data_IF_732309469954
#
_entry.id   IF_732309469954
#
_cell.length_a   1.000
_cell.length_b   1.000
_cell.length_c   1.000
_cell.angle_alpha   90.00
_cell.angle_beta   90.00
_cell.angle_gamma   90.00
#
_symmetry.space_group_name_H-M   'P 1'
#
loop_
_entity.id
_entity.type
_entity.pdbx_description
1 polymer ?
#
# COMPACT_ATOMS: atom_id res chain seq x y z
N UNK A 1 -7.45 30.09 -25.52
CA UNK A 1 -8.22 30.24 -24.21
C UNK A 1 -7.36 28.31 -23.71
N UNK A 2 -6.45 27.77 -24.32
CA UNK A 2 -5.97 26.16 -23.55
C UNK A 2 -5.42 26.14 -22.60
N UNK A 3 -4.91 27.43 -22.01
CA UNK A 3 -3.67 27.22 -21.08
C UNK A 3 -4.60 27.01 -19.33
N UNK A 4 -5.52 27.38 -19.52
CA UNK A 4 -6.36 26.77 -17.99
C UNK A 4 -6.75 25.94 -17.92
N UNK A 5 -6.86 25.18 -18.65
CA UNK A 5 -7.18 23.10 -18.37
C UNK A 5 -5.62 22.90 -18.13
N UNK A 6 -4.59 22.62 -18.24
CA UNK A 6 -3.47 22.46 -17.96
C UNK A 6 -3.35 22.60 -16.57
N UNK A 7 -3.37 23.86 -15.80
CA UNK A 7 -3.48 24.41 -14.66
C UNK A 7 -4.37 23.57 -13.58
N UNK A 8 -5.27 23.21 -14.27
CA UNK A 8 -6.40 22.74 -13.26
C UNK A 8 -6.44 21.26 -13.35
N UNK A 9 -6.25 20.59 -14.44
CA UNK A 9 -5.54 18.80 -14.40
C UNK A 9 -4.60 18.85 -13.22
N UNK A 10 -3.16 20.01 -13.47
CA UNK A 10 -2.11 19.61 -12.56
C UNK A 10 -2.94 20.24 -11.07
N UNK A 11 -3.59 20.39 -10.68
CA UNK A 11 -3.50 20.73 -9.33
C UNK A 11 -5.06 19.86 -8.83
N UNK A 12 -5.96 19.32 -9.29
CA UNK A 12 -6.39 18.09 -9.38
C UNK A 12 -6.05 16.68 -9.04
N UNK A 13 -4.88 16.48 -9.89
CA UNK A 13 -4.03 15.50 -9.66
C UNK A 13 -3.13 15.31 -8.37
N UNK A 14 -2.37 16.69 -8.16
CA UNK A 14 -1.89 16.85 -6.98
C UNK A 14 -2.87 16.61 -5.83
N UNK A 15 -3.99 17.33 -5.87
CA UNK A 15 -5.31 16.84 -4.54
C UNK A 15 -5.46 15.41 -4.22
N UNK A 16 -5.70 14.46 -5.83
CA UNK A 16 -6.16 13.47 -5.38
C UNK A 16 -5.14 12.70 -5.42
N UNK A 17 -3.85 12.72 -5.60
CA UNK A 17 -2.53 11.74 -4.68
C UNK A 17 -2.56 12.30 -3.06
N UNK A 18 -2.96 13.73 -2.68
CA UNK A 18 -3.34 13.79 -1.39
C UNK A 18 -4.28 12.62 -0.71
N UNK A 19 -5.38 12.96 -1.23
CA UNK A 19 -6.72 11.81 -0.94
C UNK A 19 -6.30 10.49 -1.05
N UNK A 20 -5.53 10.04 -1.98
CA UNK A 20 -5.01 8.17 -1.88
C UNK A 20 -4.21 8.17 -0.83
N UNK A 21 -3.37 8.57 -0.45
CA UNK A 21 -2.28 9.08 0.22
C UNK A 21 -2.84 9.05 1.85
N UNK A 22 -4.01 10.08 2.24
CA UNK A 22 -4.44 10.37 3.55
C UNK A 22 -5.47 8.70 3.61
N UNK A 23 -6.51 8.28 2.50
CA UNK A 23 -7.33 7.68 2.88
C UNK A 23 -6.59 6.04 2.72
N UNK A 24 -5.55 5.25 1.98
CA UNK A 24 -5.28 4.31 1.38
C UNK A 24 -4.17 3.94 3.02
N UNK A 25 -4.90 2.74 3.71
CA UNK A 25 -4.22 2.45 5.00
C UNK A 25 -2.72 2.53 4.68
N UNK A 26 -1.90 2.01 3.41
CA UNK A 26 -0.92 1.12 3.31
C UNK A 26 -0.09 2.71 2.35
N UNK A 27 -0.79 3.67 2.12
CA UNK A 27 -0.20 4.67 1.47
C UNK A 27 1.15 5.27 2.39
N UNK A 28 1.62 4.81 3.30
CA UNK A 28 3.07 5.83 3.91
C UNK A 28 3.94 5.04 3.64
N UNK A 29 3.65 4.10 2.89
CA UNK A 29 5.12 3.22 2.11
C UNK A 29 5.65 3.81 0.47
N UNK A 30 4.73 4.95 0.23
CA UNK A 30 4.88 5.63 -0.63
C UNK A 30 5.83 6.93 -0.22
N UNK A 31 6.04 7.22 0.78
CA UNK A 31 7.33 8.06 1.78
C UNK A 31 8.43 7.44 1.82
N UNK A 32 8.46 5.67 1.45
CA UNK A 32 9.86 5.32 1.22
C UNK A 32 10.82 5.01 0.18
N UNK A 33 10.17 5.83 -0.81
CA UNK A 33 10.29 5.44 -2.25
C UNK A 33 12.15 6.89 -2.24
N UNK A 34 13.12 6.68 -1.71
CA UNK A 34 13.73 7.47 -1.20
C UNK A 34 15.34 6.78 -1.98
N UNK A 35 15.22 7.50 -3.09
CA UNK A 35 16.22 7.70 -4.33
C UNK A 35 15.94 6.54 -5.17
N UNK A 36 15.13 6.32 -5.98
CA UNK A 36 14.89 5.20 -6.72
C UNK A 36 14.37 5.96 -8.32
N UNK A 37 15.43 5.40 -8.99
CA UNK A 37 15.63 6.21 -10.09
C UNK A 37 14.59 5.14 -11.27
N UNK A 38 14.38 5.97 -12.01
CA UNK A 38 13.53 5.59 -13.35
C UNK A 38 14.44 5.49 -14.34
N UNK A 39 14.58 4.26 -14.82
CA UNK A 39 15.04 3.77 -16.35
C UNK A 39 14.09 3.00 -17.49
N UNK A 40 13.91 3.77 -18.35
CA UNK A 40 13.23 3.31 -19.49
C UNK A 40 11.66 3.68 -19.06
N UNK A 41 10.91 2.63 -19.64
CA UNK A 41 9.43 2.78 -19.60
C UNK A 41 8.54 2.10 -18.06
N UNK A 42 9.25 0.81 -17.55
CA UNK A 42 8.27 0.52 -16.69
C UNK A 42 9.74 -0.23 -15.30
N UNK A 43 11.27 -0.16 -15.48
CA UNK A 43 11.76 -0.31 -14.88
C UNK A 43 12.25 0.55 -13.74
N UNK A 44 12.77 0.39 -12.09
CA UNK A 44 12.90 1.49 -11.30
C UNK A 44 14.21 0.36 -10.71
N UNK A 45 15.42 1.34 -10.78
CA UNK A 45 16.63 0.95 -9.83
C UNK A 45 16.73 1.48 -8.76
N UNK A 46 16.88 0.80 -7.85
CA UNK A 46 17.04 0.67 -6.06
C UNK A 46 18.13 0.51 -5.46
N UNK A 47 18.89 0.88 -5.11
CA UNK A 47 20.66 0.98 -4.65
C UNK A 47 20.44 0.12 -3.70
N UNK A 48 21.35 -0.33 -3.49
CA UNK A 48 21.59 -2.07 -2.73
C UNK A 48 23.12 -1.49 -2.02
N UNK A 49 23.30 -1.92 -1.11
CA UNK A 49 25.00 -1.55 -0.46
C UNK A 49 25.13 -2.66 0.44
N UNK A 50 26.15 -3.59 -0.02
CA UNK A 50 26.65 -4.32 1.00
C UNK A 50 27.87 -4.17 1.54
N UNK A 51 27.77 -4.43 3.15
CA UNK A 51 28.65 -3.95 4.01
C UNK A 51 29.17 -5.29 4.62
N UNK A 52 30.56 -5.36 4.52
CA UNK A 52 31.33 -6.36 5.24
C UNK A 52 31.98 -6.32 6.48
N UNK A 53 31.45 -6.90 7.48
CA UNK A 53 31.89 -7.11 9.05
C UNK A 53 32.80 -6.16 9.37
N UNK A 54 33.08 -5.97 10.78
CA UNK A 54 34.74 -5.52 10.96
C UNK A 54 35.30 -6.93 10.79
N UNK A 55 37.14 -6.86 11.02
CA UNK A 55 37.92 -7.49 11.25
C UNK A 55 38.79 -6.88 12.22
N UNK A 56 39.48 -8.13 12.32
CA UNK A 56 40.57 -7.96 13.74
C UNK A 56 41.55 -6.77 13.63
N UNK A 57 41.98 -5.99 14.17
CA UNK A 57 42.72 -5.01 13.66
C UNK A 57 44.52 -5.41 14.01
N UNK A 58 45.39 -5.55 12.84
CA UNK A 58 46.74 -6.18 13.09
C UNK A 58 47.10 -4.52 13.53
N UNK A 59 48.11 -5.13 14.95
CA UNK A 59 48.95 -3.97 14.88
C UNK A 59 50.55 -3.78 14.02
N UNK A 60 50.57 -4.51 12.69
CA UNK A 60 52.02 -4.97 11.74
C UNK A 60 51.26 -4.60 10.68
N UNK A 61 50.03 -4.79 10.51
CA UNK A 61 50.11 -4.92 8.97
C UNK A 61 48.68 -4.13 8.72
N UNK A 62 47.85 -3.09 9.97
CA UNK A 62 46.86 -1.93 10.27
C UNK A 62 45.43 -2.39 9.62
N UNK A 63 44.63 -1.89 9.26
CA UNK A 63 43.38 -2.12 8.71
C UNK A 63 43.21 -2.97 7.59
N UNK A 64 42.56 -3.83 8.06
CA UNK A 64 41.71 -5.15 6.59
C UNK A 64 41.35 -4.15 5.81
N UNK A 65 41.19 -4.44 4.79
CA UNK A 65 40.81 -3.84 3.70
C UNK A 65 39.16 -4.95 3.17
N UNK A 66 38.11 -3.96 3.66
CA UNK A 66 36.97 -4.33 2.81
C UNK A 66 36.61 -3.81 1.49
N UNK A 67 35.65 -4.60 0.78
CA UNK A 67 35.11 -3.88 -0.49
C UNK A 67 33.84 -3.78 -0.13
N UNK A 68 33.59 -2.58 -0.54
CA UNK A 68 31.66 -2.59 -0.37
C UNK A 68 31.71 -2.55 -1.79
N UNK A 69 30.20 -3.65 -1.43
CA UNK A 69 30.09 -3.64 -2.88
C UNK A 69 28.09 -2.73 -3.18
N UNK A 70 28.44 -1.42 -3.85
CA UNK A 70 26.79 -0.72 -4.40
C UNK A 70 26.36 -1.14 -5.51
N UNK A 71 25.60 -2.23 -5.55
CA UNK A 71 24.59 -2.52 -6.69
C UNK A 71 22.93 -1.86 -6.77
N UNK A 72 22.99 -1.59 -8.21
CA UNK A 72 21.53 -1.35 -7.99
C UNK A 72 21.10 -2.76 -8.43
N UNK A 73 19.47 -2.90 -7.89
CA UNK A 73 18.32 -3.81 -7.85
C UNK A 73 17.29 -2.92 -8.94
N UNK A 74 17.23 -4.12 -9.92
CA UNK A 74 15.94 -3.37 -11.05
C UNK A 74 14.80 -4.34 -10.94
N UNK A 75 13.75 -3.18 -10.40
CA UNK A 75 12.20 -3.59 -10.48
C UNK A 75 11.55 -3.27 -11.29
N UNK A 76 10.69 -4.29 -11.86
CA UNK A 76 9.25 -4.18 -13.26
C UNK A 76 8.36 -3.55 -12.09
N UNK A 77 7.84 -2.22 -12.60
CA UNK A 77 6.25 -2.08 -12.44
C UNK A 77 5.65 -3.08 -13.23
N UNK A 78 4.40 -3.65 -12.73
CA UNK A 78 3.54 -4.73 -13.09
C UNK A 78 1.85 -4.15 -13.18
N UNK A 79 1.76 -3.04 -12.43
CA UNK A 79 0.28 -2.44 -12.42
C UNK A 79 0.10 -0.96 -13.02
N UNK A 80 -0.44 -1.24 -14.31
CA UNK A 80 -0.90 -0.07 -15.03
C UNK A 80 -2.25 -0.17 -15.49
N UNK A 81 -2.99 0.54 -14.52
CA UNK A 81 -4.44 0.83 -14.13
C UNK A 81 -4.98 1.87 -14.97
N UNK A 82 -6.24 2.03 -15.74
CA UNK A 82 -6.66 3.09 -15.98
C UNK A 82 -8.57 3.37 -16.37
N UNK A 83 -9.12 3.94 -16.47
CA UNK A 83 -10.37 4.23 -16.41
C UNK A 83 -10.75 4.97 -17.16
N UNK A 84 -11.82 5.18 -18.16
CA UNK A 84 -12.48 6.54 -18.44
C UNK A 84 -13.93 6.44 -17.71
N UNK A 85 -13.95 7.64 -17.08
CA UNK A 85 -15.45 7.74 -16.61
C UNK A 85 -16.41 8.66 -17.35
N UNK A 86 -17.71 8.50 -17.91
CA UNK A 86 -18.26 9.33 -18.18
C UNK A 86 -19.55 9.73 -17.72
N UNK A 87 -19.80 10.96 -17.66
CA UNK A 87 -21.00 11.75 -17.55
C UNK A 87 -21.40 12.44 -17.83
N UNK A 88 -23.15 12.16 -18.50
CA UNK A 88 -23.76 13.33 -19.86
C UNK A 88 -23.97 15.04 -18.75
N UNK A 89 -24.34 15.25 -19.87
CA UNK A 89 -24.38 17.49 -19.56
C UNK A 89 -25.89 17.24 -18.58
N UNK A 90 -26.74 16.68 -19.16
CA UNK A 90 -27.73 16.96 -18.97
C UNK A 90 -28.00 16.47 -17.58
N UNK A 91 -27.42 15.10 -17.47
CA UNK A 91 -27.58 14.42 -15.96
C UNK A 91 -26.90 15.61 -14.76
N UNK A 92 -25.57 16.47 -15.50
CA UNK A 92 -24.72 17.23 -14.18
C UNK A 92 -25.26 18.62 -14.09
N UNK A 93 -26.53 19.52 -15.24
CA UNK A 93 -26.59 20.42 -15.18
C UNK A 93 -28.12 20.17 -14.33
N UNK A 94 -29.05 18.86 -14.02
CA UNK A 94 -30.37 18.48 -13.36
C UNK A 94 -30.34 18.66 -12.19
N UNK A 95 -29.06 17.64 -12.03
CA UNK A 95 -28.72 17.47 -10.31
C UNK A 95 -27.66 19.10 -9.91
N UNK A 96 -27.57 20.25 -10.40
CA UNK A 96 -26.84 21.55 -10.06
C UNK A 96 -25.50 21.33 -9.64
N UNK A 97 -24.46 20.27 -10.52
CA UNK A 97 -23.40 19.70 -10.05
C UNK A 97 -22.48 20.30 -10.62
N UNK A 98 -22.10 21.85 -11.19
CA UNK A 98 -21.02 22.47 -11.56
C UNK A 98 -19.86 22.08 -11.31
N UNK A 99 -19.72 21.84 -9.85
CA UNK A 99 -18.99 21.46 -8.86
C UNK A 99 -18.72 20.10 -8.86
N UNK A 100 -19.33 19.26 -9.61
CA UNK A 100 -19.46 17.79 -8.79
C UNK A 100 -18.10 17.13 -9.82
N UNK A 101 -17.75 17.27 -10.73
CA UNK A 101 -16.33 16.63 -11.35
C UNK A 101 -15.39 16.11 -10.47
N UNK A 102 -14.87 17.32 -9.50
CA UNK A 102 -14.27 17.01 -8.64
C UNK A 102 -14.35 15.66 -7.33
N UNK A 103 -16.18 16.38 -7.01
CA UNK A 103 -16.26 15.24 -6.52
C UNK A 103 -16.64 13.74 -6.70
N UNK A 104 -17.16 13.63 -7.47
CA UNK A 104 -17.25 12.25 -8.49
C UNK A 104 -15.99 11.61 -8.64
N UNK A 105 -15.07 12.35 -9.15
CA UNK A 105 -13.70 11.78 -9.23
C UNK A 105 -13.02 11.23 -7.95
N UNK A 106 -12.93 12.13 -6.40
CA UNK A 106 -12.97 12.23 -5.13
C UNK A 106 -13.24 10.80 -4.77
N UNK A 107 -14.17 10.74 -5.00
CA UNK A 107 -15.28 9.44 -4.39
C UNK A 107 -14.80 8.28 -5.59
N UNK A 108 -15.02 8.50 -6.93
CA UNK A 108 -14.26 6.88 -7.51
C UNK A 108 -13.36 7.09 -6.84
N UNK A 109 -11.66 7.87 -6.45
CA UNK A 109 -10.32 7.06 -6.17
C UNK A 109 -10.80 6.51 -5.08
N UNK A 110 -11.54 7.32 -3.45
CA UNK A 110 -11.98 6.66 -2.08
C UNK A 110 -12.39 5.47 -2.54
N UNK A 111 -13.05 4.88 -3.10
CA UNK A 111 -14.19 4.14 -3.73
C UNK A 111 -13.72 2.98 -4.16
N UNK A 112 -13.00 2.78 -5.17
CA UNK A 112 -12.66 1.91 -6.23
C UNK A 112 -10.93 2.02 -6.12
N UNK A 113 -9.94 2.95 -6.56
CA UNK A 113 -8.67 3.09 -6.56
C UNK A 113 -8.07 2.83 -5.23
N UNK A 114 -8.65 3.50 -4.26
CA UNK A 114 -7.46 3.13 -2.80
C UNK A 114 -7.67 1.65 -2.23
N UNK A 115 -9.62 1.27 -2.28
CA UNK A 115 -9.23 -0.46 -2.16
C UNK A 115 -8.74 -1.06 -2.74
N UNK A 116 -8.59 -0.89 -3.75
CA UNK A 116 -7.66 -2.02 -4.71
C UNK A 116 -6.07 -1.82 -4.84
N UNK A 117 -5.43 -0.37 -4.28
CA UNK A 117 -4.54 -0.33 -4.18
C UNK A 117 -3.65 -0.99 -2.68
N UNK A 118 -4.35 -0.28 -1.78
CA UNK A 118 -4.55 -1.22 -0.40
C UNK A 118 -4.28 -2.99 0.01
N UNK A 119 -5.63 -3.75 -1.20
CA UNK A 119 -5.47 -4.96 -1.15
C UNK A 119 -4.38 -5.88 -2.31
N UNK A 120 -3.84 -5.09 -3.08
CA UNK A 120 -3.07 -5.09 -4.09
C UNK A 120 -1.57 -5.27 -3.43
N UNK A 121 -0.80 -4.08 -2.33
CA UNK A 121 0.09 -4.31 -1.83
C UNK A 121 -0.08 -5.33 -0.69
N UNK A 122 -1.53 -5.25 -0.04
CA UNK A 122 -1.17 -6.28 1.65
C UNK A 122 -0.66 -8.04 0.77
N UNK A 123 -1.37 -7.66 -0.44
CA UNK A 123 -1.56 -9.25 -1.08
C UNK A 123 -0.24 -9.32 -1.04
N UNK A 124 1.33 -8.80 -1.99
CA UNK A 124 2.03 -8.76 -2.43
C UNK A 124 3.13 -8.99 -1.10
N UNK A 125 2.67 -8.10 0.00
CA UNK A 125 3.31 -8.46 1.27
C UNK A 125 3.07 -9.83 1.73
N UNK A 126 1.77 -10.66 1.95
CA UNK A 126 1.99 -11.25 2.11
C UNK A 126 2.34 -12.62 1.18
N UNK A 127 2.61 -12.77 -0.31
CA UNK A 127 3.17 -13.22 -1.25
C UNK A 127 5.09 -13.16 -0.55
N UNK A 128 5.32 -12.50 -0.18
CA UNK A 128 6.64 -12.34 0.57
C UNK A 128 6.82 -12.71 1.75
N UNK A 129 6.18 -13.04 2.73
CA UNK A 129 5.99 -13.74 3.75
C UNK A 129 5.83 -15.29 3.56
N UNK A 130 5.13 -15.82 2.43
CA UNK A 130 5.19 -16.64 2.66
C UNK A 130 6.09 -17.52 1.72
N UNK A 131 6.45 -17.22 0.73
CA UNK A 131 7.92 -17.47 -0.04
C UNK A 131 8.54 -17.53 0.89
N UNK A 132 9.01 -16.93 2.06
CA UNK A 132 9.70 -16.74 3.28
C UNK A 132 9.68 -17.73 3.98
N UNK A 133 8.45 -18.50 4.21
CA UNK A 133 8.37 -19.33 5.39
C UNK A 133 7.73 -18.31 6.32
N UNK A 134 7.17 -17.12 6.31
CA UNK A 134 6.83 -16.72 7.51
C UNK A 134 5.65 -16.45 7.43
N UNK A 135 4.55 -17.36 7.46
CA UNK A 135 3.34 -17.15 7.60
C UNK A 135 3.09 -18.55 8.54
N UNK A 136 1.98 -18.42 9.43
CA UNK A 136 1.27 -18.91 10.24
C UNK A 136 -0.12 -19.41 10.23
N UNK A 137 -0.51 -20.19 10.58
CA UNK A 137 -1.97 -20.52 10.70
C UNK A 137 -2.92 -19.13 11.75
N UNK A 138 -3.57 -18.76 11.91
CA UNK A 138 -4.50 -18.28 12.71
C UNK A 138 -4.83 -18.91 13.96
N UNK A 139 -4.85 -18.68 15.03
CA UNK A 139 -5.81 -19.52 15.85
C UNK A 139 -6.56 -18.51 17.28
N UNK A 140 -8.25 -18.38 16.79
CA UNK A 140 -8.24 -17.15 17.72
C UNK A 140 -8.86 -17.30 19.08
N UNK A 141 -8.09 -18.37 19.71
CA UNK A 141 -7.49 -18.90 20.89
C UNK A 141 -6.92 -17.83 21.62
N UNK A 142 -5.76 -17.62 20.66
CA UNK A 142 -4.17 -17.40 21.09
C UNK A 142 -3.88 -15.76 20.22
N UNK A 143 -5.20 -15.02 19.70
CA UNK A 143 -4.88 -13.65 19.11
C UNK A 143 -3.65 -12.96 19.84
N UNK A 144 -3.57 -12.63 20.98
CA UNK A 144 -2.64 -12.01 21.46
C UNK A 144 -1.42 -12.40 21.43
N UNK A 145 -1.16 -13.62 22.14
CA UNK A 145 0.02 -14.92 22.23
C UNK A 145 0.61 -14.42 20.35
N UNK A 146 -0.26 -14.96 20.23
CA UNK A 146 0.38 -14.67 18.17
C UNK A 146 0.71 -13.36 17.96
N UNK A 147 -0.07 -12.40 17.78
CA UNK A 147 0.44 -10.78 17.36
C UNK A 147 1.84 -10.61 17.98
N UNK A 148 1.58 -11.04 19.80
CA UNK A 148 3.28 -10.35 20.08
C UNK A 148 3.90 -11.85 19.65
N UNK A 149 4.20 -12.37 19.12
CA UNK A 149 5.22 -13.87 18.14
C UNK A 149 5.80 -13.01 17.07
N UNK A 150 4.71 -12.79 16.12
CA UNK A 150 4.96 -12.00 14.96
C UNK A 150 5.93 -10.45 15.26
N UNK A 151 5.63 -10.14 16.08
CA UNK A 151 6.31 -8.65 16.28
C UNK A 151 7.61 -9.32 16.68
N UNK A 152 7.87 -10.07 17.58
CA UNK A 152 8.88 -10.42 18.29
C UNK A 152 9.95 -11.38 17.32
N UNK A 153 9.61 -11.86 16.56
CA UNK A 153 9.68 -12.48 15.55
C UNK A 153 10.59 -11.41 14.26
N UNK A 154 9.57 -10.55 14.15
CA UNK A 154 10.10 -9.40 13.18
C UNK A 154 11.12 -8.38 13.90
N UNK A 155 11.14 -8.31 15.25
CA UNK A 155 11.94 -7.21 15.89
C UNK A 155 13.48 -8.32 16.28
N UNK A 156 13.53 -9.75 16.22
CA UNK A 156 14.73 -10.39 16.56
C UNK A 156 15.38 -10.50 15.52
N UNK A 157 15.00 -10.03 14.08
CA UNK A 157 15.67 -9.84 12.98
C UNK A 157 15.82 -8.12 12.32
N UNK A 158 15.24 -7.55 12.60
CA UNK A 158 15.03 -6.49 12.22
C UNK A 158 16.02 -5.18 13.75
N UNK A 159 15.91 -5.67 15.00
CA UNK A 159 16.27 -4.65 16.10
C UNK A 159 14.97 -4.06 16.31
N UNK A 160 15.38 -4.10 17.95
CA UNK A 160 13.96 -3.16 18.46
C UNK A 160 13.75 -1.61 18.15
N UNK A 161 14.91 -1.04 17.57
CA UNK A 161 14.59 0.62 17.64
C UNK A 161 14.06 1.13 16.18
N UNK A 162 13.27 -0.58 14.82
CA UNK A 162 12.72 -0.38 13.90
C UNK A 162 11.30 -0.04 14.23
N UNK A 163 10.36 0.66 13.73
CA UNK A 163 9.03 1.66 13.87
C UNK A 163 8.06 0.16 13.27
N UNK A 164 7.58 -0.46 13.79
CA UNK A 164 6.92 -1.66 13.23
C UNK A 164 5.09 -1.25 13.24
N UNK A 165 4.62 -1.58 12.02
CA UNK A 165 3.07 -1.57 11.77
C UNK A 165 2.49 -3.53 11.49
N UNK A 166 1.56 -3.38 12.25
CA UNK A 166 0.69 -4.50 12.20
C UNK A 166 -0.89 -4.53 11.53
N UNK A 167 -1.02 -4.82 10.62
CA UNK A 167 -2.59 -4.49 9.91
C UNK A 167 -3.56 -5.97 10.22
N UNK A 168 -4.44 -5.81 10.96
CA UNK A 168 -5.65 -6.88 11.02
C UNK A 168 -6.37 -7.02 10.53
N UNK A 169 -7.60 -7.74 10.04
CA UNK A 169 -8.73 -7.75 9.60
C UNK A 169 -9.65 -7.53 10.48
N UNK A 170 -11.09 -7.00 10.72
CA UNK A 170 -11.86 -6.56 11.35
C UNK A 170 -12.30 -7.94 12.98
N UNK A 171 -12.31 -9.40 11.98
CA UNK A 171 -12.35 -10.00 13.04
C UNK A 171 -11.40 -10.30 14.56
N UNK A 172 -10.26 -10.04 13.43
CA UNK A 172 -8.82 -10.03 14.89
C UNK A 172 -8.62 -9.06 15.36
N UNK A 173 -9.61 -7.93 14.82
CA UNK A 173 -9.39 -6.59 15.49
C UNK A 173 -10.24 -6.79 16.95
N UNK A 174 -11.79 -7.00 16.54
CA UNK A 174 -12.67 -7.52 17.76
C UNK A 174 -12.02 -8.23 18.44
N UNK A 175 -11.57 -9.49 18.43
CA UNK A 175 -10.39 -10.47 19.40
C UNK A 175 -9.58 -9.91 19.95
N UNK A 176 -9.13 -9.20 19.24
CA UNK A 176 -8.35 -8.18 20.12
C UNK A 176 -8.48 -7.38 21.02
N UNK A 177 -9.93 -6.53 20.95
CA UNK A 177 -10.16 -5.52 21.91
C UNK A 177 -10.89 -6.77 22.78
N UNK A 178 -11.18 -7.77 22.78
CA UNK A 178 -12.36 -8.29 23.72
C UNK A 178 -11.06 -9.17 24.69
N UNK A 179 -10.04 -8.87 24.13
CA UNK A 179 -8.93 -9.38 25.01
C UNK A 179 -8.37 -9.09 26.18
N UNK A 180 -8.33 -9.86 27.57
CA UNK A 180 -7.58 -9.10 28.57
C UNK A 180 -6.57 -8.36 29.23
N UNK A 181 -5.73 -9.87 28.11
CA UNK A 181 -4.15 -9.43 28.32
C UNK A 181 -3.84 -7.62 27.45
N UNK A 182 -4.76 -7.56 26.24
CA UNK A 182 -4.30 -6.31 25.74
C UNK A 182 -4.81 -5.12 26.50
N UNK A 183 -5.91 -5.62 26.90
CA UNK A 183 -7.18 -4.25 27.74
C UNK A 183 -5.99 -3.59 28.60
N UNK A 184 -5.33 -4.16 29.29
CA UNK A 184 -4.05 -3.47 30.31
C UNK A 184 -2.95 -2.57 29.62
N UNK A 185 -2.52 -3.11 28.39
CA UNK A 185 -1.43 -2.48 28.02
C UNK A 185 -1.40 -1.92 26.58
N UNK A 186 -2.93 -1.72 26.03
CA UNK A 186 -3.19 -0.90 24.82
C UNK A 186 -2.98 0.88 25.47
N UNK A 187 -2.03 1.46 24.40
CA UNK A 187 -1.93 3.05 24.75
C UNK A 187 -2.66 3.26 23.68
N UNK A 188 -3.23 4.21 23.34
CA UNK A 188 -3.81 5.42 22.10
C UNK A 188 -2.49 6.33 21.86
N UNK A 189 -1.93 6.20 20.48
CA UNK A 189 -0.81 6.90 20.04
C UNK A 189 -1.02 7.21 18.55
N UNK A 190 -0.91 8.70 18.53
CA UNK A 190 -1.07 8.95 17.21
C UNK A 190 0.16 8.41 16.12
N UNK A 191 -0.90 8.07 15.31
CA UNK A 191 -0.38 7.59 14.20
C UNK A 191 -0.25 8.56 12.96
N UNK A 192 0.98 8.96 12.21
CA UNK A 192 1.06 9.71 11.17
C UNK A 192 1.37 9.32 10.07
N UNK A 193 -0.05 9.14 9.12
CA UNK A 193 -0.12 8.79 7.44
C UNK A 193 -0.26 10.25 6.73
N UNK A 194 1.29 10.76 5.92
CA UNK A 194 1.37 11.46 5.42
C UNK A 194 1.07 12.96 6.16
N UNK A 195 -0.14 13.91 5.81
CA UNK A 195 -0.42 14.97 6.27
C UNK A 195 -2.37 14.39 7.33
N UNK A 196 -2.29 12.93 7.53
CA UNK A 196 -3.51 12.79 7.96
C UNK A 196 -3.06 12.14 9.63
N UNK A 197 -3.17 12.63 10.86
CA UNK A 197 -2.94 11.63 12.30
C UNK A 197 -4.10 11.34 12.30
N UNK A 198 -3.45 10.04 12.45
CA UNK A 198 -4.47 8.70 12.40
C UNK A 198 -4.37 8.37 14.16
N UNK A 199 -5.35 8.56 15.09
CA UNK A 199 -5.48 7.55 16.48
C UNK A 199 -5.48 6.27 16.13
N UNK A 200 -4.64 5.69 16.39
CA UNK A 200 -4.38 3.81 16.36
C UNK A 200 -4.14 3.55 17.86
N UNK A 201 -4.50 2.34 17.80
CA UNK A 201 -4.26 1.91 19.38
C UNK A 201 -2.65 1.22 18.48
N UNK A 202 -1.88 1.25 19.92
CA UNK A 202 -0.95 0.32 20.04
C UNK A 202 -0.45 -0.04 20.43
N UNK A 203 0.40 -1.15 20.27
CA UNK A 203 1.11 -2.63 21.43
C UNK A 203 2.38 -2.56 21.55
N UNK A 204 3.05 -1.81 22.73
CA UNK A 204 4.65 -2.16 22.77
C UNK A 204 5.19 -1.41 21.87
N UNK A 205 4.82 0.11 21.30
CA UNK A 205 4.96 1.31 19.83
C UNK A 205 4.71 0.55 18.61
N UNK A 206 3.90 -0.99 18.51
CA UNK A 206 3.60 -1.06 17.08
C UNK A 206 2.09 -0.52 17.16
N UNK A 207 2.07 0.08 16.17
CA UNK A 207 0.76 0.95 15.41
C UNK A 207 -0.06 -0.68 15.29
N UNK A 208 -1.35 -1.09 15.64
CA UNK A 208 -1.94 -1.84 15.09
C UNK A 208 -3.31 -0.84 14.11
N UNK A 209 -3.42 -1.04 12.67
CA UNK A 209 -4.43 -0.74 11.68
C UNK A 209 -4.94 -2.11 11.29
N UNK A 210 -6.54 -1.65 11.84
CA UNK A 210 -7.68 -2.59 11.18
C UNK A 210 -8.01 -1.91 9.72
N UNK A 211 -7.98 -3.03 8.96
CA UNK A 211 -8.14 -2.89 7.31
C UNK A 211 -9.26 -3.92 7.13
N UNK A 212 -10.36 -3.09 6.29
CA UNK A 212 -10.84 -4.28 5.54
C UNK A 212 -11.15 -5.48 5.25
N UNK A 213 -12.18 -6.23 5.06
CA UNK A 213 -11.99 -7.89 5.38
C UNK A 213 -11.58 -7.51 3.90
N UNK A 214 -12.50 -7.07 2.73
CA UNK A 214 -11.82 -7.64 1.26
C UNK A 214 -10.80 -6.85 0.75
N UNK A 215 -9.96 -6.38 1.68
CA UNK A 215 -8.75 -6.10 1.19
C UNK A 215 -7.33 -6.50 1.46
N UNK A 216 -7.54 -7.57 2.69
CA UNK A 216 -7.18 -8.66 3.73
C UNK A 216 -7.07 -10.42 3.09
N UNK A 217 -6.92 -10.53 1.80
CA UNK A 217 -6.86 -11.76 1.24
C UNK A 217 -5.62 -12.12 0.83
N UNK A 218 -5.37 -13.67 0.51
CA UNK A 218 -4.24 -14.09 0.22
C UNK A 218 -3.74 -14.12 -1.24
N UNK A 219 -5.13 -14.10 -1.64
CA UNK A 219 -5.09 -14.43 -3.52
C UNK A 219 -6.37 -13.73 -4.26
N UNK A 220 -5.76 -12.70 -4.93
CA UNK A 220 -6.84 -11.51 -5.45
C UNK A 220 -6.69 -11.55 -6.81
N UNK A 221 -7.69 -11.56 -8.10
CA UNK A 221 -7.44 -11.29 -9.51
C UNK A 221 -8.13 -9.88 -9.66
N UNK A 222 -7.20 -9.52 -10.54
CA UNK A 222 -7.68 -8.04 -11.48
C UNK A 222 -8.22 -8.31 -12.55
N UNK A 223 -9.59 -7.48 -12.30
CA UNK A 223 -10.01 -7.40 -13.88
C UNK A 223 -9.43 -6.97 -14.90
N UNK A 224 -9.48 -6.88 -15.93
CA UNK A 224 -8.60 -6.16 -17.00
C UNK A 224 -9.84 -5.39 -17.69
N UNK A 225 -11.05 -5.01 -17.28
CA UNK A 225 -11.58 -4.06 -17.83
C UNK A 225 -12.53 -4.51 -19.15
N UNK A 226 -12.70 -5.50 -19.85
CA UNK A 226 -13.26 -5.38 -21.04
C UNK A 226 -14.43 -5.17 -21.65
N UNK A 227 -15.31 -4.64 -20.05
CA UNK A 227 -16.26 -4.31 -20.79
C UNK A 227 -16.45 -2.73 -20.07
N UNK A 228 -18.29 -2.30 -20.16
CA UNK A 228 -18.67 -0.96 -19.09
C UNK A 228 -18.70 -1.29 -17.79
N UNK A 229 -19.03 -2.48 -17.58
CA UNK A 229 -19.02 -3.13 -16.11
C UNK A 229 -18.29 -4.00 -15.43
N UNK A 230 -17.76 -4.56 -15.92
CA UNK A 230 -16.23 -5.00 -15.74
C UNK A 230 -15.29 -4.19 -14.91
N UNK A 231 -14.15 -4.77 -14.58
CA UNK A 231 -13.06 -3.82 -13.45
C UNK A 231 -12.47 -3.98 -11.72
N UNK A 232 -11.45 -3.58 -11.87
CA UNK A 232 -11.11 -3.52 -10.30
C UNK A 232 -10.83 -4.62 -10.10
N UNK A 233 -10.76 -5.38 -8.55
CA UNK A 233 -10.17 -6.47 -8.23
C UNK A 233 -11.76 -7.06 -7.65
N UNK A 234 -11.23 -8.98 -7.41
CA UNK A 234 -12.22 -10.01 -6.97
C UNK A 234 -11.16 -10.80 -6.42
N UNK A 235 -12.05 -11.47 -5.10
CA UNK A 235 -11.14 -12.78 -4.14
C UNK A 235 -11.50 -13.43 -5.18
N UNK A 236 -10.33 -14.57 -5.14
CA UNK A 236 -10.15 -15.55 -5.94
C UNK A 236 -10.88 -16.73 -4.68
N UNK A 237 -11.80 -17.52 -5.64
CA UNK A 237 -12.33 -18.63 -4.45
C UNK A 237 -11.39 -19.65 -3.70
N UNK A 238 -9.84 -19.62 -4.21
CA UNK A 238 -9.20 -20.21 -3.33
C UNK A 238 -8.55 -19.53 -2.18
N UNK A 239 -8.50 -18.28 -2.07
CA UNK A 239 -8.50 -17.12 -1.21
C UNK A 239 -8.46 -17.70 0.42
N UNK A 240 -8.00 -16.98 1.19
CA UNK A 240 -7.62 -17.65 2.44
C UNK A 240 -8.27 -16.10 2.90
N UNK A 241 -8.07 -15.76 4.41
CA UNK A 241 -7.92 -14.10 5.43
C UNK A 241 -6.64 -14.55 5.38
N UNK A 242 -6.21 -12.72 5.67
CA UNK A 242 -4.82 -12.41 5.79
C UNK A 242 -5.64 -11.98 7.36
N UNK A 243 -5.18 -12.66 8.65
CA UNK A 243 -5.59 -12.62 9.68
C UNK A 243 -4.94 -11.35 10.70
N UNK A 244 -3.61 -11.40 10.25
CA UNK A 244 -2.68 -9.97 10.80
C UNK A 244 -1.59 -10.25 9.71
N UNK A 245 -0.94 -8.72 9.75
CA UNK A 245 -0.17 -8.89 9.18
C UNK A 245 0.97 -7.99 9.67
N UNK A 246 2.57 -8.42 9.82
CA UNK A 246 3.73 -7.09 10.83
C UNK A 246 4.81 -6.97 9.72
N UNK A 247 5.26 -5.92 9.54
CA UNK A 247 5.99 -5.66 8.75
C UNK A 247 6.41 -4.08 9.26
N UNK A 248 8.34 -3.93 8.98
CA UNK A 248 8.61 -2.43 9.27
C UNK A 248 7.73 -1.13 8.43
N UNK A 249 7.71 -0.44 9.14
CA UNK A 249 7.14 0.81 8.31
C UNK A 249 7.75 1.06 7.07
N UNK A 250 9.20 0.72 7.24
CA UNK A 250 9.86 1.38 6.21
C UNK A 250 10.28 -0.27 5.24
N UNK A 251 9.79 -1.25 5.62
CA UNK A 251 10.23 -2.39 5.32
C UNK A 251 9.79 -2.62 3.76
N UNK A 252 8.71 -1.72 2.91
CA UNK A 252 8.32 -1.91 1.71
C UNK A 252 8.55 -0.24 1.09
N UNK A 253 8.19 -0.14 -0.07
CA UNK A 253 7.92 0.91 -0.70
C UNK A 253 7.08 0.87 -1.68
N UNK A 254 5.72 1.58 -1.83
CA UNK A 254 5.12 2.06 -2.64
C UNK A 254 5.25 2.47 -4.12
N UNK A 255 5.39 2.39 -5.12
CA UNK A 255 6.28 3.40 -5.88
C UNK A 255 5.09 3.79 -6.98
N UNK A 256 5.17 4.79 -7.09
CA UNK A 256 3.99 5.48 -8.42
C UNK A 256 4.69 6.24 -9.91
N UNK A 257 5.08 5.69 -10.57
CA UNK A 257 5.31 6.29 -11.63
C UNK A 257 4.53 7.64 -12.79
N UNK A 258 3.40 7.07 -12.88
CA UNK A 258 2.52 7.92 -13.47
C UNK A 258 1.41 8.06 -12.73
N UNK A 259 0.65 9.06 -12.79
CA UNK A 259 -0.31 9.49 -11.92
C UNK A 259 -1.64 10.57 -12.39
N UNK A 260 -1.75 10.18 -13.53
CA UNK A 260 -2.37 11.03 -14.48
C UNK A 260 -4.62 11.29 -14.59
N UNK A 261 -4.84 12.19 -14.55
CA UNK A 261 -6.05 12.83 -14.76
C UNK A 261 -5.97 13.58 -15.92
N UNK A 262 -7.18 13.25 -16.87
CA UNK A 262 -7.47 14.18 -17.99
C UNK A 262 -8.89 14.24 -17.83
N UNK A 263 -9.58 15.78 -17.86
CA UNK A 263 -10.78 15.90 -18.09
C UNK A 263 -11.20 16.74 -19.11
N UNK A 264 -12.13 16.21 -20.17
CA UNK A 264 -12.86 16.57 -21.14
C UNK A 264 -13.93 16.90 -20.95
N UNK A 265 -14.13 18.36 -21.49
CA UNK A 265 -15.41 18.87 -21.52
C UNK A 265 -16.22 18.35 -22.68
N UNK A 266 -18.52 18.71 -22.47
CA UNK A 266 -18.73 18.15 -23.34
C UNK A 266 -18.35 18.91 -24.65
N UNK A 267 -17.88 19.72 -24.84
CA UNK A 267 -17.46 20.61 -26.09
C UNK A 267 -16.04 20.50 -26.79
N UNK A 268 -14.80 19.36 -26.11
CA UNK A 268 -13.81 18.66 -26.22
C UNK A 268 -14.18 17.29 -26.88
N UNK A 269 -15.56 16.66 -26.20
CA UNK A 269 -15.74 15.33 -26.53
C UNK A 269 -16.34 15.02 -28.08
N UNK A 270 -16.09 14.68 -28.96
CA UNK A 270 -16.31 14.25 -29.98
C UNK A 270 -17.64 13.43 -30.41
N UNK A 271 -17.49 12.23 -29.52
CA UNK A 271 -18.45 11.12 -29.62
C UNK A 271 -20.10 11.32 -28.66
N UNK A 272 -20.12 12.36 -27.24
CA UNK A 272 -21.21 12.62 -26.97
C UNK A 272 -21.11 13.67 -25.99
N UNK A 273 -22.28 14.58 -25.88
CA UNK A 273 -22.45 15.52 -25.32
C UNK A 273 -21.77 15.45 -23.60
N UNK A 274 -21.35 14.34 -23.30
CA UNK A 274 -20.63 14.50 -22.19
C UNK A 274 -19.83 14.71 -21.51
N UNK A 275 -19.13 14.95 -20.27
CA UNK A 275 -17.62 15.00 -19.35
C UNK A 275 -17.30 13.87 -19.45
N UNK A 276 -15.84 13.66 -19.59
CA UNK A 276 -15.01 12.53 -19.66
C UNK A 276 -13.98 12.68 -18.76
N UNK A 277 -13.57 12.10 -17.85
CA UNK A 277 -12.58 11.49 -16.78
C UNK A 277 -11.88 11.10 -16.99
N UNK A 278 -10.37 10.81 -17.64
CA UNK A 278 -9.81 9.73 -18.06
C UNK A 278 -8.73 9.91 -17.32
N UNK A 279 -9.24 8.40 -15.54
CA UNK A 279 -7.98 8.46 -14.72
C UNK A 279 -6.81 7.10 -15.30
N UNK A 280 -5.70 7.28 -14.81
CA UNK A 280 -4.91 6.47 -15.26
C UNK A 280 -3.32 6.14 -13.94
N UNK A 281 -2.98 4.97 -13.23
CA UNK A 281 -2.09 5.26 -12.42
C UNK A 281 -1.36 4.25 -13.00
N UNK A 282 -0.06 4.11 -12.64
CA UNK A 282 1.47 3.42 -13.01
C UNK A 282 1.55 3.22 -11.63
N UNK A 283 1.73 1.76 -10.93
CA UNK A 283 2.64 1.37 -9.43
C UNK A 283 2.89 0.45 -9.51
N UNK A 284 3.92 0.15 -8.51
CA UNK A 284 4.12 -1.22 -7.91
C UNK A 284 4.75 -1.39 -6.66
N UNK A 285 4.81 -1.89 -5.66
CA UNK A 285 4.66 -2.27 -4.32
C UNK A 285 6.41 -2.92 -4.28
N UNK A 286 6.96 -2.61 -4.00
CA UNK A 286 8.84 -3.58 -3.98
C UNK A 286 8.91 -3.58 -2.35
N UNK A 287 9.26 -5.11 -2.15
CA UNK A 287 10.32 -5.04 -0.43
C UNK A 287 11.90 -5.09 -1.00
N UNK A 288 12.25 -4.34 -0.20
CA UNK A 288 14.05 -4.70 -0.68
C UNK A 288 14.66 -5.84 -0.02
N UNK A 289 15.63 -6.23 -0.55
CA UNK A 289 16.47 -7.20 0.24
C UNK A 289 16.76 -7.80 1.50
N UNK A 290 16.29 -6.55 2.36
CA UNK A 290 17.02 -6.86 3.92
C UNK A 290 15.75 -6.75 4.57
N UNK A 291 14.77 -6.68 3.95
CA UNK A 291 12.98 -6.43 3.91
C UNK A 291 12.21 -8.02 3.86
N UNK A 292 13.18 -8.76 2.90
CA UNK A 292 11.83 -9.57 2.72
C UNK A 292 11.76 -10.53 3.96
N UNK A 293 12.93 -10.88 5.11
CA UNK A 293 12.72 -11.54 5.95
C UNK A 293 12.08 -10.94 6.92
N UNK A 294 11.54 -9.68 6.79
CA UNK A 294 11.37 -8.61 7.86
C UNK A 294 9.46 -8.74 7.88
N UNK A 295 8.84 -9.78 7.06
CA UNK A 295 7.74 -9.69 6.80
C UNK A 295 6.77 -11.28 7.01
N UNK A 296 5.83 -10.47 8.13
CA UNK A 296 5.31 -12.24 9.12
C UNK A 296 3.80 -11.88 8.87
N UNK A 297 3.35 -13.17 8.47
CA UNK A 297 1.65 -13.39 8.38
C UNK A 297 1.08 -14.16 9.24
N UNK A 298 -0.02 -14.12 9.52
CA UNK A 298 -0.99 -15.37 10.42
C UNK A 298 -2.40 -15.22 9.12
N UNK A 299 -3.01 -16.24 8.79
CA UNK A 299 -3.62 -16.48 8.31
C UNK A 299 -4.82 -17.47 8.18
N UNK A 300 -6.28 -17.79 8.07
CA UNK A 300 -7.07 -18.29 8.39
C UNK A 300 -7.74 -18.94 7.28
N UNK A 301 -8.40 -20.15 7.05
CA UNK A 301 -9.41 -20.22 5.81
C UNK A 301 -10.81 -19.66 5.72
N UNK A 302 -11.41 -19.24 4.71
CA UNK A 302 -12.39 -18.55 4.49
C UNK A 302 -13.33 -19.50 5.32
N UNK A 303 -13.72 -19.53 6.44
CA UNK A 303 -15.09 -19.81 7.05
C UNK A 303 -16.15 -19.42 6.48
N UNK A 304 -16.59 -20.33 5.40
CA UNK A 304 -17.89 -20.22 4.38
C UNK A 304 -19.69 -20.25 5.67
#
# INVERSE_FOLDING_TARGET
MAINNISTASKFSSELDKVIVSKAVTGFFADNVLRAKFVGAKTVLIPDIDFVGLADYDRDTGFSKAKTTVSNTSYELSKDRARSLQLDREEMDESGIANLAGQVLGEYVRTMVVPEMDAYVLFELYKVADAHGHTVEFDEDKVYSQLVSLINNVQSRAGFDEELVAFVNPRTYAALMNCAELNRQLVVSDFKQGEVDLKVKSLNGVAIIPVADDRMKTDIEFDGGEDTTSGGYTVSDASKDICMLVIPKKGASLVKKTETMRIFTPEQNTEADAYIFNYRVYYDVFVKKSGLELVEAAFSEINS
#
